data_IF_738149383234
#
_entry.id   IF_738149383234
#
_cell.length_a   1.000
_cell.length_b   1.000
_cell.length_c   1.000
_cell.angle_alpha   90.00
_cell.angle_beta   90.00
_cell.angle_gamma   90.00
#
_symmetry.space_group_name_H-M   'P 1'
#
loop_
_entity.id
_entity.type
_entity.pdbx_description
1 polymer ?
#
# COMPACT_ATOMS: atom_id res chain seq x y z
N UNK A 1 -12.15 7.77 3.97
CA UNK A 1 -10.41 7.55 3.54
C UNK A 1 -9.66 8.29 4.87
N UNK A 2 -9.54 7.49 5.78
CA UNK A 2 -8.68 7.11 7.32
C UNK A 2 -7.50 6.73 7.18
N UNK A 3 -6.20 7.27 6.89
CA UNK A 3 -5.34 6.87 7.27
C UNK A 3 -3.88 7.11 6.49
N UNK A 4 -4.24 7.56 5.14
CA UNK A 4 -3.17 7.99 4.77
C UNK A 4 -2.70 10.02 4.87
N UNK A 5 -1.93 10.53 5.48
CA UNK A 5 -2.00 12.11 5.50
C UNK A 5 -2.39 12.40 3.80
N UNK A 6 -3.49 12.95 3.85
CA UNK A 6 -4.08 14.21 2.90
C UNK A 6 -3.43 15.50 2.85
N UNK A 7 -1.95 15.41 1.89
CA UNK A 7 -1.43 16.55 1.59
C UNK A 7 -0.43 16.66 1.51
N UNK A 8 0.59 15.50 1.85
CA UNK A 8 2.09 14.97 1.44
C UNK A 8 2.61 14.70 -0.01
N UNK A 9 1.50 13.93 -0.53
CA UNK A 9 1.76 13.64 -2.15
C UNK A 9 0.64 14.27 -2.78
N UNK A 10 0.58 14.24 -3.85
CA UNK A 10 0.36 14.83 -5.21
C UNK A 10 -0.43 13.72 -5.63
N UNK A 11 -1.69 14.13 -6.86
CA UNK A 11 -2.07 12.66 -6.92
C UNK A 11 -1.43 12.02 -7.89
N UNK A 12 -0.16 12.37 -8.59
CA UNK A 12 0.74 11.55 -9.26
C UNK A 12 1.29 10.51 -8.33
N UNK A 13 1.45 10.77 -7.34
CA UNK A 13 2.40 10.21 -6.11
C UNK A 13 1.97 8.72 -5.89
N UNK A 14 0.18 9.15 -5.41
CA UNK A 14 -0.64 8.39 -5.40
C UNK A 14 -0.85 7.70 -6.33
N UNK A 15 -0.86 7.77 -7.59
CA UNK A 15 -0.89 6.46 -8.92
C UNK A 15 -0.01 5.63 -8.66
N UNK A 16 1.40 6.11 -8.64
CA UNK A 16 2.71 5.20 -8.46
C UNK A 16 2.65 4.53 -7.07
N UNK A 17 1.97 5.05 -5.84
CA UNK A 17 1.69 4.31 -4.64
C UNK A 17 1.17 2.66 -5.29
N UNK A 18 0.04 3.64 -5.42
CA UNK A 18 -1.35 2.42 -5.58
C UNK A 18 -0.95 1.26 -6.57
N UNK A 19 0.02 1.76 -7.49
CA UNK A 19 0.82 0.49 -8.70
C UNK A 19 1.36 -0.42 -8.18
N UNK A 20 2.30 0.03 -7.08
CA UNK A 20 3.10 -0.67 -6.33
C UNK A 20 1.90 -1.90 -5.31
N UNK A 21 1.20 -0.84 -4.31
CA UNK A 21 0.25 -1.79 -3.86
C UNK A 21 -0.41 -2.87 -4.62
N UNK A 22 -0.80 -2.56 -6.02
CA UNK A 22 -1.93 -3.63 -6.74
C UNK A 22 -0.54 -4.88 -7.14
N UNK A 23 0.84 -4.98 -7.12
CA UNK A 23 1.34 -5.61 -7.61
C UNK A 23 1.60 -6.62 -6.59
N UNK A 24 1.95 -6.18 -5.26
CA UNK A 24 2.10 -6.74 -3.96
C UNK A 24 0.61 -7.78 -3.91
N UNK A 25 -0.28 -7.07 -4.65
CA UNK A 25 -2.01 -7.80 -3.48
C UNK A 25 -2.12 -8.77 -4.78
N UNK A 26 -1.27 -9.02 -6.23
CA UNK A 26 -2.10 -9.46 -7.26
C UNK A 26 -1.03 -10.71 -7.73
N UNK A 27 0.03 -10.61 -6.68
CA UNK A 27 1.06 -11.84 -6.44
C UNK A 27 0.55 -12.52 -5.90
N UNK A 28 0.65 -14.55 -6.34
CA UNK A 28 0.01 -15.27 -5.96
C UNK A 28 1.18 -16.66 -6.29
N UNK A 29 1.60 -17.63 -5.51
CA UNK A 29 1.06 -17.05 -3.89
C UNK A 29 1.71 -16.02 -3.51
N UNK A 30 1.51 -15.46 -2.35
CA UNK A 30 2.13 -13.95 -1.73
C UNK A 30 2.99 -14.55 -1.12
N UNK A 31 4.24 -13.74 -0.44
CA UNK A 31 5.12 -14.08 0.62
C UNK A 31 5.17 -12.66 1.77
N UNK A 32 5.01 -13.47 2.64
CA UNK A 32 5.00 -12.70 3.62
C UNK A 32 6.86 -11.63 3.86
N UNK A 33 7.28 -10.56 4.20
CA UNK A 33 8.00 -9.75 3.48
C UNK A 33 8.65 -9.65 2.62
N UNK A 34 7.63 -9.75 1.55
CA UNK A 34 7.75 -9.20 -0.04
C UNK A 34 7.29 -7.96 -0.10
N UNK A 35 8.23 -7.09 -0.92
CA UNK A 35 8.50 -5.74 -0.96
C UNK A 35 8.36 -5.25 -2.34
N UNK A 36 7.58 -3.60 -2.49
CA UNK A 36 7.80 -3.28 -3.79
C UNK A 36 8.41 -1.77 -3.43
N UNK A 37 9.09 -1.27 -4.19
CA UNK A 37 9.29 -0.15 -4.06
C UNK A 37 8.45 0.76 -5.18
N UNK A 38 8.59 2.51 -4.71
CA UNK A 38 7.73 2.92 -5.99
C UNK A 38 8.24 4.52 -5.54
N UNK A 39 8.10 4.73 -7.01
CA UNK A 39 8.55 6.64 -7.00
C UNK A 39 7.39 7.38 -7.49
N UNK A 40 6.97 8.33 -7.27
CA UNK A 40 6.08 9.42 -7.46
C UNK A 40 7.23 10.55 -7.99
N UNK A 41 6.32 11.09 -9.22
CA UNK A 41 6.61 12.25 -9.98
C UNK A 41 6.85 13.98 -8.80
N UNK A 42 6.30 13.54 -7.76
CA UNK A 42 7.00 14.86 -7.12
C UNK A 42 8.44 14.21 -6.52
N UNK A 43 8.86 13.61 -6.53
CA UNK A 43 9.93 13.17 -5.96
C UNK A 43 9.25 12.49 -4.85
N UNK A 44 8.59 12.35 -4.36
CA UNK A 44 8.03 11.10 -3.11
C UNK A 44 8.22 9.86 -3.54
N UNK A 45 8.64 9.30 -2.84
CA UNK A 45 9.40 7.53 -3.25
C UNK A 45 9.07 6.76 -1.62
N UNK A 46 8.93 5.36 -1.63
CA UNK A 46 8.64 4.60 -0.27
C UNK A 46 9.17 3.13 -0.94
N UNK A 47 8.73 2.23 0.09
CA UNK A 47 8.68 1.28 -0.22
C UNK A 47 7.05 0.44 0.38
N UNK A 48 6.71 -0.41 -0.31
CA UNK A 48 5.79 -0.85 1.05
C UNK A 48 6.19 -2.60 0.71
N UNK A 49 5.77 -3.18 2.14
CA UNK A 49 5.81 -4.48 2.34
C UNK A 49 4.39 -5.31 2.83
N UNK A 50 4.55 -6.60 2.29
CA UNK A 50 3.73 -7.27 2.62
C UNK A 50 3.99 -7.99 4.48
N UNK A 51 3.12 -7.15 5.30
CA UNK A 51 3.62 -7.51 6.93
C UNK A 51 2.96 -8.54 7.34
N UNK A 52 1.54 -8.93 6.84
CA UNK A 52 0.74 -9.79 7.43
C UNK A 52 -0.22 -10.54 6.47
N UNK A 53 -0.37 -12.07 6.45
CA UNK A 53 -1.26 -12.76 5.39
C UNK A 53 -2.20 -13.63 6.44
N UNK A 54 -3.40 -13.24 5.78
CA UNK A 54 -4.43 -13.80 6.74
C UNK A 54 -5.63 -13.50 6.22
N UNK A 55 -6.64 -14.77 6.48
CA UNK A 55 -8.38 -14.65 6.23
C UNK A 55 -8.83 -14.15 7.25
N UNK A 56 -10.14 -13.31 6.94
CA UNK A 56 -11.27 -12.36 7.57
C UNK A 56 -12.41 -13.03 6.95
N UNK A 57 -13.19 -13.63 7.37
CA UNK A 57 -14.96 -14.13 6.92
C UNK A 57 -14.62 -14.68 5.45
N UNK A 58 -13.96 -15.63 5.02
CA UNK A 58 -13.15 -16.58 3.91
C UNK A 58 -13.22 -15.45 3.04
N UNK A 59 -12.44 -14.09 3.20
CA UNK A 59 -11.79 -13.80 2.19
C UNK A 59 -10.49 -13.18 2.31
N UNK A 60 -9.22 -13.86 1.43
CA UNK A 60 -8.00 -13.72 1.57
C UNK A 60 -7.88 -11.74 1.88
N UNK A 61 -6.61 -11.55 2.99
CA UNK A 61 -6.65 -10.23 3.06
C UNK A 61 -5.16 -9.88 3.53
N UNK A 62 -3.93 -8.90 3.67
CA UNK A 62 -3.04 -8.41 3.57
C UNK A 62 -3.20 -7.48 4.45
N UNK A 63 -1.86 -7.11 4.83
CA UNK A 63 -1.74 -6.03 5.66
C UNK A 63 -0.31 -5.56 5.25
N UNK A 64 -0.36 -3.96 4.27
CA UNK A 64 0.56 -3.34 3.78
C UNK A 64 1.16 -3.23 4.71
N UNK A 65 2.15 -2.62 5.08
CA UNK A 65 3.05 -1.63 6.00
C UNK A 65 3.45 -0.72 4.55
N UNK A 66 3.89 1.18 4.99
CA UNK A 66 4.55 1.75 3.71
C UNK A 66 4.79 2.53 4.80
N UNK A 67 6.63 2.73 4.59
CA UNK A 67 7.49 3.82 4.11
C UNK A 67 8.07 4.72 3.09
N UNK A 68 7.94 5.62 3.72
CA UNK A 68 8.08 6.62 2.54
C UNK A 68 8.54 7.86 3.24
N UNK A 69 9.02 8.93 2.03
CA UNK A 69 9.57 10.22 1.85
C UNK A 69 9.30 11.36 0.93
N UNK A 70 8.47 12.01 1.38
CA UNK A 70 8.15 13.52 0.13
C UNK A 70 9.15 14.29 0.65
N UNK A 71 9.65 14.88 -0.44
CA UNK A 71 10.30 16.27 -0.86
C UNK A 71 9.18 17.87 -0.44
N UNK A 72 7.84 17.62 -0.38
CA UNK A 72 7.19 19.18 -0.31
C UNK A 72 7.16 18.97 1.08
N UNK A 73 6.87 18.03 1.82
CA UNK A 73 7.25 18.13 3.06
C UNK A 73 7.92 16.99 3.73
N UNK A 74 9.42 17.61 4.25
CA UNK A 74 10.76 16.68 4.54
C UNK A 74 9.81 15.65 5.76
N UNK A 75 10.08 14.05 5.82
CA UNK A 75 9.67 13.54 6.60
C UNK A 75 9.77 12.47 6.34
N UNK A 76 9.72 10.94 7.38
CA UNK A 76 9.36 10.01 6.78
C UNK A 76 8.07 9.12 7.37
N UNK A 77 7.57 9.03 6.77
CA UNK A 77 5.93 8.43 6.90
C UNK A 77 5.93 7.06 7.13
N UNK A 78 5.16 6.70 7.95
CA UNK A 78 4.92 5.31 8.18
C UNK A 78 3.68 5.20 8.52
N UNK A 79 2.94 3.90 7.90
CA UNK A 79 1.22 3.49 7.36
C UNK A 79 1.14 1.92 7.66
N UNK A 80 -0.29 1.26 7.44
CA UNK A 80 -0.60 0.46 7.55
C UNK A 80 -1.72 0.15 6.04
N UNK A 81 -2.06 -0.50 5.73
CA UNK A 81 -2.47 -0.79 4.49
C UNK A 81 -3.52 -2.07 5.09
N UNK A 82 -4.88 -2.31 5.52
CA UNK A 82 -5.81 -3.49 5.85
C UNK A 82 -6.03 -3.30 4.36
N UNK A 83 -5.99 -4.60 3.77
CA UNK A 83 -6.61 -5.00 2.28
C UNK A 83 -7.40 -6.40 2.64
N UNK A 84 -8.30 -6.73 1.91
CA UNK A 84 -8.83 -7.63 1.57
C UNK A 84 -9.41 -7.84 0.63
N UNK A 85 -10.00 -9.01 -0.10
CA UNK A 85 -10.06 -8.96 -1.32
C UNK A 85 -11.30 -9.72 -1.39
N UNK A 86 -12.16 -9.61 -2.12
CA UNK A 86 -13.87 -9.28 -2.34
C UNK A 86 -14.39 -10.68 -2.74
N UNK A 87 -15.73 -11.41 -2.98
CA UNK A 87 -15.65 -12.17 -3.81
C UNK A 87 -16.02 -12.36 -5.60
N UNK A 88 -16.06 -10.61 -5.59
CA UNK A 88 -15.76 -10.21 -7.40
C UNK A 88 -13.85 -10.45 -7.54
N UNK A 89 -12.94 -10.92 -6.22
CA UNK A 89 -11.76 -10.84 -6.66
C UNK A 89 -10.76 -9.22 -6.67
N UNK A 90 -12.02 -8.22 -5.83
CA UNK A 90 -11.12 -7.25 -6.19
C UNK A 90 -10.78 -6.84 -4.74
N UNK A 91 -9.35 -6.19 -4.57
CA UNK A 91 -8.90 -5.79 -3.41
C UNK A 91 -9.64 -4.50 -2.71
N UNK A 92 -9.89 -4.18 -1.90
CA UNK A 92 -10.95 -3.20 -0.80
C UNK A 92 -9.73 -2.55 0.26
N UNK A 93 -9.46 -1.68 0.91
CA UNK A 93 -9.21 -1.29 1.98
C UNK A 93 -10.07 -1.48 3.22
N UNK A 94 -9.71 -2.38 4.08
CA UNK A 94 -10.68 -1.98 5.44
C UNK A 94 -10.41 -0.56 6.34
N UNK A 95 -11.19 -0.27 6.22
CA UNK A 95 -11.27 1.74 6.69
C UNK A 95 -11.17 1.10 8.26
#
# INVERSE_FOLDING_TARGET
MSGIPTGVMTSGDWSAFQAAAQKLLGEMPSTLGQHQDWKGPSGASGTLTIERIYEKDDMPCRTLGSVFNTKTNPGTYQYKLNMCRDSKGEWKILS
#
